data_IF_150344761717
#
_entry.id   IF_150344761717
#
_cell.length_a   1.000
_cell.length_b   1.000
_cell.length_c   1.000
_cell.angle_alpha   90.00
_cell.angle_beta   90.00
_cell.angle_gamma   90.00
#
_symmetry.space_group_name_H-M   'P 1'
#
loop_
_entity.id
_entity.type
_entity.pdbx_description
1 polymer ?
#
# COMPACT_ATOMS: atom_id res chain seq x y z
N UNK A 1 -2.19 -29.83 -1.22
CA UNK A 1 -1.31 -28.67 -0.45
C UNK A 1 -1.57 -27.41 -1.73
N UNK A 2 -2.50 -26.52 -1.54
CA UNK A 2 -2.43 -24.89 -2.20
C UNK A 2 -1.23 -24.56 -1.69
N UNK A 3 -0.10 -24.15 -2.59
CA UNK A 3 0.82 -23.11 -1.75
C UNK A 3 0.25 -21.93 -2.59
N UNK A 4 0.11 -20.99 -1.71
CA UNK A 4 -0.52 -19.59 -1.76
C UNK A 4 1.11 -19.10 -2.02
N UNK A 5 1.51 -19.28 -3.33
CA UNK A 5 2.15 -18.59 -4.13
C UNK A 5 2.34 -16.82 -3.92
N UNK A 6 3.27 -16.19 -3.16
CA UNK A 6 3.11 -15.10 -2.93
C UNK A 6 2.83 -13.82 -4.28
N UNK A 7 1.73 -12.90 -4.10
CA UNK A 7 1.55 -12.05 -4.95
C UNK A 7 3.07 -12.09 -5.95
N UNK A 8 3.40 -11.90 -6.31
CA UNK A 8 4.97 -11.68 -7.13
C UNK A 8 4.65 -10.10 -7.60
N UNK A 9 3.77 -9.02 -7.70
CA UNK A 9 3.39 -7.90 -7.58
C UNK A 9 3.88 -7.45 -6.75
N UNK A 10 3.06 -8.10 -5.20
CA UNK A 10 4.24 -6.94 -4.25
C UNK A 10 5.51 -7.01 -4.11
N UNK A 11 6.32 -8.00 -4.22
CA UNK A 11 7.36 -8.30 -4.25
C UNK A 11 8.28 -7.58 -5.40
N UNK A 12 7.25 -7.55 -6.73
CA UNK A 12 7.90 -6.17 -7.85
C UNK A 12 7.85 -4.59 -7.43
N UNK A 13 6.33 -4.57 -6.45
CA UNK A 13 6.44 -3.07 -6.17
C UNK A 13 7.28 -2.83 -5.44
N UNK A 14 7.51 -4.12 -4.50
CA UNK A 14 8.70 -3.14 -3.08
C UNK A 14 9.90 -3.17 -3.32
N UNK A 15 10.38 -3.93 -4.73
CA UNK A 15 11.75 -3.58 -5.31
C UNK A 15 11.82 -2.48 -5.63
N UNK A 16 10.41 -1.89 -6.97
CA UNK A 16 10.45 -0.87 -7.32
C UNK A 16 11.07 0.56 -6.28
N UNK A 17 10.02 0.38 -4.88
CA UNK A 17 10.03 1.61 -4.00
C UNK A 17 12.09 1.38 -3.48
N UNK A 18 12.06 0.34 -3.48
CA UNK A 18 13.12 0.35 -2.73
C UNK A 18 14.70 0.41 -3.73
N UNK A 19 14.22 0.31 -4.54
CA UNK A 19 15.24 0.80 -5.89
C UNK A 19 15.26 2.48 -6.07
N UNK A 20 14.22 3.25 -5.41
CA UNK A 20 14.21 4.50 -5.71
C UNK A 20 15.47 5.76 -5.02
N UNK A 21 15.50 6.14 -5.31
CA UNK A 21 16.76 6.80 -4.31
C UNK A 21 15.77 7.70 -2.92
N UNK A 22 14.35 7.25 -2.78
CA UNK A 22 13.49 8.16 -1.62
C UNK A 22 13.69 7.08 -0.39
N UNK A 23 13.92 8.10 0.77
CA UNK A 23 14.39 7.29 2.27
C UNK A 23 12.87 6.51 2.10
N UNK A 24 12.54 5.24 2.28
CA UNK A 24 11.32 4.93 3.03
C UNK A 24 11.58 4.79 4.76
N UNK A 25 10.67 5.63 5.44
CA UNK A 25 10.35 5.86 6.73
C UNK A 25 9.63 4.88 7.32
N UNK A 26 8.60 5.39 6.95
CA UNK A 26 7.37 4.65 7.57
C UNK A 26 6.32 4.02 6.12
N UNK A 27 5.31 3.12 5.85
CA UNK A 27 4.59 3.41 4.86
C UNK A 27 3.09 2.91 5.52
N UNK A 28 2.08 3.62 4.35
CA UNK A 28 0.56 3.45 4.82
C UNK A 28 -0.05 2.95 3.77
N UNK A 29 -0.59 2.17 4.36
CA UNK A 29 -1.24 0.49 3.66
C UNK A 29 -2.76 1.20 2.89
N UNK A 30 -3.57 1.55 2.05
CA UNK A 30 -5.15 1.74 2.13
C UNK A 30 -5.52 0.89 0.77
N UNK A 31 -5.06 -0.45 0.94
CA UNK A 31 -5.66 -1.48 0.27
C UNK A 31 -6.44 -2.21 1.23
N UNK A 32 -7.65 -2.64 0.15
CA UNK A 32 -8.98 -3.50 0.79
C UNK A 32 -8.85 -5.24 0.71
N UNK A 33 -7.38 -5.42 0.05
CA UNK A 33 -7.49 -6.87 -0.03
C UNK A 33 -6.44 -7.44 1.24
N UNK A 34 -6.72 -7.65 1.84
CA UNK A 34 -6.39 -8.30 3.42
C UNK A 34 -5.21 -9.22 2.86
N UNK A 35 -4.56 -9.69 1.91
CA UNK A 35 -3.70 -10.79 1.49
C UNK A 35 -3.18 -10.14 0.86
N UNK A 36 -2.51 -9.04 -0.04
CA UNK A 36 -2.20 -8.20 -0.46
C UNK A 36 -1.42 -7.15 1.06
N UNK A 37 -2.75 -7.17 1.78
CA UNK A 37 -1.91 -5.78 2.62
C UNK A 37 -1.18 -6.44 3.51
N UNK A 38 -1.02 -7.90 4.02
CA UNK A 38 -0.42 -8.71 4.96
C UNK A 38 0.64 -8.85 4.26
N UNK A 39 0.96 -8.80 2.82
CA UNK A 39 2.10 -9.12 2.06
C UNK A 39 3.16 -8.25 2.17
N UNK A 40 2.43 -6.82 1.78
CA UNK A 40 3.19 -5.75 2.03
C UNK A 40 3.57 -5.47 3.37
N UNK A 41 3.14 -5.64 4.25
CA UNK A 41 3.19 -5.37 6.08
C UNK A 41 4.52 -6.59 6.13
N UNK A 42 4.12 -8.04 5.95
CA UNK A 42 5.07 -8.88 6.31
C UNK A 42 6.73 -8.80 5.79
N UNK A 43 6.83 -7.73 4.41
CA UNK A 43 7.81 -8.01 3.48
C UNK A 43 8.42 -6.37 4.33
N UNK A 44 7.62 -5.15 4.45
CA UNK A 44 8.42 -4.13 4.79
C UNK A 44 8.84 -4.17 6.43
N UNK A 45 7.94 -5.03 7.29
CA UNK A 45 8.39 -5.51 8.41
C UNK A 45 9.94 -6.11 8.18
N UNK A 46 9.99 -7.17 7.21
CA UNK A 46 11.37 -7.75 6.94
C UNK A 46 12.32 -6.88 6.66
N UNK A 47 12.24 -5.28 6.47
CA UNK A 47 13.02 -4.34 6.17
C UNK A 47 13.24 -3.18 7.02
N UNK A 48 12.76 -3.98 8.29
CA UNK A 48 12.69 -2.96 9.27
C UNK A 48 11.90 -1.52 9.32
N UNK A 49 10.87 -1.58 8.36
CA UNK A 49 9.99 -0.26 8.14
C UNK A 49 8.61 -0.56 8.60
N UNK A 50 8.32 0.56 9.20
CA UNK A 50 6.85 0.27 10.08
C UNK A 50 5.93 0.41 8.77
N UNK A 51 5.04 0.12 8.83
CA UNK A 51 3.74 -0.36 8.02
C UNK A 51 2.55 0.44 8.55
N UNK A 52 1.31 1.16 8.59
CA UNK A 52 0.39 1.44 9.06
C UNK A 52 -0.91 0.82 8.36
N UNK A 53 -1.51 0.10 8.14
CA UNK A 53 -3.30 -0.46 8.16
C UNK A 53 -4.29 0.08 8.44
N UNK A 54 -5.49 0.11 7.39
CA UNK A 54 -6.56 0.38 7.57
C UNK A 54 -7.10 -0.55 7.89
N UNK A 55 -7.54 -0.62 9.47
CA UNK A 55 -8.51 -1.38 9.86
C UNK A 55 -9.60 -0.89 9.53
N UNK A 56 -10.71 -2.06 8.91
CA UNK A 56 -11.75 -2.16 8.22
C UNK A 56 -12.92 -1.47 9.00
N UNK A 57 -12.66 -1.02 10.30
CA UNK A 57 -13.83 -0.60 11.26
C UNK A 57 -13.74 0.68 11.51
N UNK A 58 -12.66 1.56 10.87
CA UNK A 58 -12.25 2.70 10.90
C UNK A 58 -12.42 3.80 9.74
N UNK A 59 -13.01 5.20 9.66
CA UNK A 59 -13.72 5.69 8.91
C UNK A 59 -12.04 6.04 7.99
N UNK A 60 -11.75 5.78 7.08
CA UNK A 60 -10.50 5.97 5.96
C UNK A 60 -10.27 7.36 5.97
N UNK A 61 -11.16 8.49 6.44
CA UNK A 61 -10.64 9.83 6.18
C UNK A 61 -10.01 10.38 7.47
N UNK A 62 -10.67 10.00 8.72
CA UNK A 62 -9.43 9.36 10.15
C UNK A 62 -8.04 8.74 9.75
N UNK A 63 -8.24 7.53 9.30
CA UNK A 63 -6.77 6.77 9.16
C UNK A 63 -5.73 7.71 8.34
N UNK A 64 -6.72 8.14 6.92
CA UNK A 64 -5.70 9.10 6.28
C UNK A 64 -5.24 10.31 6.94
N UNK A 65 -5.89 10.75 8.14
CA UNK A 65 -5.92 11.91 8.68
C UNK A 65 -4.66 11.85 9.82
N UNK A 66 -4.33 10.37 10.06
CA UNK A 66 -3.50 9.86 11.02
C UNK A 66 -2.18 9.88 10.39
N UNK A 67 -2.48 9.29 9.63
CA UNK A 67 -1.15 8.96 8.37
C UNK A 67 -0.50 10.38 8.09
N UNK A 68 -1.71 11.13 7.45
CA UNK A 68 -0.89 12.55 6.84
C UNK A 68 0.14 13.38 8.51
N UNK A 69 -0.55 13.26 9.59
CA UNK A 69 0.19 13.67 11.08
C UNK A 69 1.03 12.79 11.51
N UNK A 70 1.59 11.63 10.63
CA UNK A 70 2.35 10.32 11.21
C UNK A 70 3.95 11.13 10.41
N UNK A 71 5.06 10.29 10.72
CA UNK A 71 6.24 10.30 9.44
C UNK A 71 6.13 9.71 8.29
N UNK A 72 4.56 9.02 8.21
CA UNK A 72 4.26 8.66 6.79
C UNK A 72 4.81 8.77 5.81
N UNK A 73 5.53 8.49 4.58
CA UNK A 73 6.12 9.40 3.87
C UNK A 73 6.15 8.32 2.19
N UNK A 74 5.61 7.14 2.44
CA UNK A 74 4.73 5.97 1.33
C UNK A 74 3.93 6.20 1.52
N UNK A 75 2.80 5.86 0.69
CA UNK A 75 1.37 5.81 0.90
C UNK A 75 1.17 4.73 -0.09
N UNK A 76 1.10 3.65 -0.14
CA UNK A 76 0.42 2.39 -1.43
C UNK A 76 -1.03 2.55 -1.19
N UNK A 77 -1.73 2.61 -2.06
CA UNK A 77 -3.35 2.63 -2.08
C UNK A 77 -3.72 1.84 -3.51
N UNK A 78 -4.69 1.63 -3.32
CA UNK A 78 -5.93 0.80 -4.42
C UNK A 78 -6.94 1.78 -4.90
N UNK A 79 -7.09 1.23 -6.19
CA UNK A 79 -7.85 1.89 -6.85
C UNK A 79 -9.63 2.33 -5.67
N UNK A 80 -10.01 1.82 -4.82
CA UNK A 80 -11.08 2.08 -4.34
C UNK A 80 -10.53 2.95 -3.21
N UNK A 81 -9.72 3.22 -2.41
CA UNK A 81 -9.16 4.10 -1.42
C UNK A 81 -8.95 5.49 -2.31
N UNK A 82 -8.33 5.25 -3.47
CA UNK A 82 -7.81 6.53 -4.10
C UNK A 82 -8.28 7.86 -4.41
N UNK A 83 -9.92 7.29 -4.91
CA UNK A 83 -10.78 8.56 -4.98
C UNK A 83 -11.06 8.98 -3.47
N UNK A 84 -11.15 8.61 -2.55
CA UNK A 84 -11.02 9.23 -1.43
C UNK A 84 -9.85 10.20 -1.00
N UNK A 85 -8.72 9.66 -1.67
CA UNK A 85 -7.42 10.11 -1.27
C UNK A 85 -7.54 11.34 -2.30
N UNK A 86 -7.93 11.32 -3.04
CA UNK A 86 -7.92 12.70 -3.93
C UNK A 86 -8.42 13.72 -3.79
N UNK A 87 -9.62 13.96 -2.56
CA UNK A 87 -10.19 15.04 -2.06
C UNK A 87 -9.10 15.15 -0.68
N UNK A 88 -8.19 14.79 0.06
CA UNK A 88 -7.22 15.38 0.56
C UNK A 88 -5.79 14.89 -0.07
N UNK A 89 -5.58 14.86 -0.80
CA UNK A 89 -4.44 15.41 -1.48
C UNK A 89 -3.71 16.57 -1.50
N UNK A 90 -4.56 18.30 -0.87
CA UNK A 90 -3.92 19.18 -1.24
C UNK A 90 -3.27 19.48 0.44
N UNK A 91 -3.89 18.68 1.29
CA UNK A 91 -3.36 18.67 3.05
C UNK A 91 -1.99 17.84 2.87
N UNK A 92 -1.76 16.96 1.79
CA UNK A 92 -1.16 16.07 2.17
C UNK A 92 0.12 16.14 1.29
N UNK A 93 -0.26 16.96 0.14
CA UNK A 93 1.29 17.41 -1.07
C UNK A 93 1.92 18.13 0.40
N UNK A 94 2.21 18.47 1.22
CA UNK A 94 2.72 19.20 1.96
C UNK A 94 4.02 18.98 2.74
N UNK A 95 3.48 17.51 2.71
CA UNK A 95 4.78 16.71 3.53
C UNK A 95 5.63 15.65 2.90
N UNK A 96 5.99 16.09 1.30
CA UNK A 96 7.01 15.26 0.68
C UNK A 96 6.59 13.87 0.50
N UNK A 97 5.55 13.28 0.40
CA UNK A 97 5.01 12.01 0.31
C UNK A 97 4.69 11.09 -0.92
N UNK A 98 5.54 10.71 -1.26
CA UNK A 98 4.75 9.37 -1.92
C UNK A 98 3.86 8.84 -2.14
N UNK A 99 2.88 9.06 -3.17
CA UNK A 99 1.88 8.16 -3.49
C UNK A 99 2.09 6.70 -4.53
N UNK A 100 2.08 5.94 -4.46
CA UNK A 100 1.82 4.43 -4.97
C UNK A 100 0.67 3.99 -4.95
N UNK A 101 0.40 4.12 -6.52
CA UNK A 101 -1.02 3.26 -7.02
C UNK A 101 -1.46 2.02 -7.78
N UNK A 102 -1.57 1.10 -6.78
CA UNK A 102 -1.21 -0.27 -6.98
C UNK A 102 -3.17 -0.05 -8.23
N UNK A 103 -2.91 -0.25 -9.16
CA UNK A 103 -3.85 -0.34 -10.44
C UNK A 103 -4.18 -2.14 -10.96
N UNK A 104 -3.12 -2.82 -10.39
CA UNK A 104 -2.98 -4.37 -11.06
C UNK A 104 -4.55 -4.86 -10.44
N UNK A 105 -5.07 -5.64 -11.21
CA UNK A 105 -6.46 -6.95 -10.73
C UNK A 105 -4.94 -7.98 -9.55
N UNK A 106 -5.64 -8.19 -8.90
CA UNK A 106 -5.22 -8.70 -7.82
C UNK A 106 -6.18 -10.10 -7.89
N UNK A 107 -5.46 -10.85 -9.28
CA UNK A 107 -5.59 -11.99 -9.71
C UNK A 107 -4.68 -13.24 -9.35
N UNK A 108 -4.59 -14.07 -8.66
CA UNK A 108 -3.80 -14.60 -8.36
C UNK A 108 -3.31 -15.45 -9.39
N UNK A 109 -1.69 -15.98 -9.29
CA UNK A 109 -0.93 -16.02 -10.63
C UNK A 109 -1.10 -17.15 -11.13
N UNK A 110 -2.29 -17.87 -10.69
CA UNK A 110 -2.85 -19.32 -10.99
C UNK A 110 -4.09 -19.30 -12.05
N UNK A 111 -4.61 -17.94 -11.59
CA UNK A 111 -6.35 -18.13 -12.60
C UNK A 111 -5.45 -17.02 -14.57
N UNK A 112 -5.58 -18.27 -15.12
CA UNK A 112 -5.66 -17.96 -16.20
C UNK A 112 -6.90 -17.12 -16.89
N UNK A 113 -7.21 -15.83 -16.94
CA UNK A 113 -8.11 -15.18 -17.63
C UNK A 113 -8.02 -15.55 -18.84
N UNK A 114 -8.68 -16.54 -19.17
CA UNK A 114 -8.81 -17.08 -20.97
C UNK A 114 -9.97 -16.17 -21.54
N UNK A 115 -9.67 -14.90 -21.70
CA UNK A 115 -11.05 -14.42 -22.48
C UNK A 115 -10.65 -14.55 -23.92
#
# INVERSE_FOLDING_TARGET
MCYKLPITQVTSWINVLTSTNIPIRSVGLLINNSAVTSSFSSHFNHLNINTYQLIKEIDPTLFINEIINSDCNILIVDRSHYTHLQQLIPSYSQNNSVIVLIQEPWIPNWTWDFK
#
